data_IF_627278930521
#
_entry.id   IF_627278930521
#
_cell.length_a   1.000
_cell.length_b   1.000
_cell.length_c   1.000
_cell.angle_alpha   90.00
_cell.angle_beta   90.00
_cell.angle_gamma   90.00
#
_symmetry.space_group_name_H-M   'P 1'
#
loop_
_entity.id
_entity.type
_entity.pdbx_description
1 polymer ?
#
# COMPACT_ATOMS: atom_id res chain seq x y z
N UNK A 1 35.16 10.41 3.62
CA UNK A 1 34.15 10.52 3.41
C UNK A 1 33.00 11.10 4.37
N UNK A 2 32.51 12.13 3.68
CA UNK A 2 31.31 12.59 3.98
C UNK A 2 30.62 12.16 5.15
N UNK A 3 30.64 12.76 6.49
CA UNK A 3 29.35 12.27 7.38
C UNK A 3 28.30 12.42 6.97
N UNK A 4 27.36 11.33 6.69
CA UNK A 4 25.87 10.62 6.73
C UNK A 4 24.63 11.66 7.57
N UNK A 5 24.26 12.56 7.08
CA UNK A 5 22.84 12.87 8.30
C UNK A 5 22.01 12.31 9.02
N UNK A 6 21.86 12.75 9.81
CA UNK A 6 21.06 11.52 10.92
C UNK A 6 19.63 11.41 10.47
N UNK A 7 19.23 10.58 10.24
CA UNK A 7 17.57 10.50 10.53
C UNK A 7 16.85 12.14 11.56
N UNK A 8 15.96 12.53 10.84
CA UNK A 8 15.01 13.44 12.03
C UNK A 8 14.59 12.76 13.31
N UNK A 9 14.74 13.62 14.11
CA UNK A 9 14.69 13.40 15.87
C UNK A 9 13.36 12.85 15.96
N UNK A 10 12.36 13.03 15.24
CA UNK A 10 11.00 13.07 15.26
C UNK A 10 10.31 11.99 13.98
N UNK A 11 11.18 11.08 13.31
CA UNK A 11 11.28 10.00 12.53
C UNK A 11 10.62 8.69 13.11
N UNK A 12 9.37 8.82 12.24
CA UNK A 12 8.12 7.80 12.56
C UNK A 12 9.09 6.50 11.86
N UNK A 13 9.59 5.89 13.08
CA UNK A 13 9.84 4.30 12.92
C UNK A 13 8.72 3.84 13.34
N UNK A 14 8.01 2.79 12.57
CA UNK A 14 6.70 1.73 12.32
C UNK A 14 7.10 0.64 11.36
N UNK A 15 5.72 -0.14 11.37
CA UNK A 15 5.63 -1.12 10.42
C UNK A 15 4.05 -0.92 9.89
N UNK A 16 3.89 -1.99 9.26
CA UNK A 16 1.82 -1.64 8.61
C UNK A 16 1.17 -3.24 8.40
N UNK A 17 0.16 -3.09 8.33
CA UNK A 17 -1.16 -4.40 8.15
C UNK A 17 -1.96 -3.34 7.63
N UNK A 18 -2.43 -4.39 7.02
CA UNK A 18 -3.89 -4.27 6.38
C UNK A 18 -5.17 -4.77 6.90
N UNK A 19 -6.31 -4.47 6.62
CA UNK A 19 -7.41 -5.41 8.17
C UNK A 19 -7.67 -6.22 7.88
N UNK A 20 -8.37 -6.63 6.24
CA UNK A 20 -8.72 -7.95 5.88
C UNK A 20 -7.69 -8.57 6.01
N UNK A 21 -6.54 -8.41 5.99
CA UNK A 21 -5.19 -9.38 5.93
C UNK A 21 -4.59 -9.84 7.08
N UNK A 22 -5.16 -9.07 8.32
CA UNK A 22 -4.49 -9.34 9.81
C UNK A 22 -5.85 -9.30 10.87
N UNK A 23 -7.14 -8.54 10.78
CA UNK A 23 -8.15 -8.45 11.60
C UNK A 23 -8.52 -10.24 11.87
N UNK A 24 -9.23 -10.80 11.05
CA UNK A 24 -10.64 -11.65 10.88
C UNK A 24 -11.30 -11.32 11.09
N UNK A 25 -12.58 -12.05 12.39
CA UNK A 25 -13.53 -11.84 13.13
C UNK A 25 -14.26 -11.27 11.71
N UNK A 26 -14.46 -11.90 10.37
CA UNK A 26 -15.05 -11.00 9.26
C UNK A 26 -16.53 -10.80 9.67
N UNK A 27 -17.13 -11.97 9.38
CA UNK A 27 -18.65 -11.41 9.72
C UNK A 27 -18.79 -11.51 10.77
N UNK A 28 -18.93 -10.85 12.29
CA UNK A 28 -18.33 -10.82 13.27
C UNK A 28 -18.67 -9.55 13.98
N UNK A 29 -19.61 -9.02 15.11
CA UNK A 29 -19.85 -7.77 15.78
C UNK A 29 -20.29 -6.52 14.68
N UNK A 30 -21.54 -7.12 13.68
CA UNK A 30 -22.14 -6.57 13.24
C UNK A 30 -21.53 -6.23 11.68
N UNK A 31 -20.04 -6.60 11.36
CA UNK A 31 -19.16 -6.29 9.82
C UNK A 31 -20.12 -6.95 8.90
N UNK A 32 -20.61 -5.55 7.79
CA UNK A 32 -20.87 -6.69 6.83
C UNK A 32 -19.86 -7.44 5.64
N UNK A 33 -20.10 -7.96 4.56
CA UNK A 33 -19.35 -8.60 3.75
C UNK A 33 -18.71 -7.30 3.28
N UNK A 34 -17.33 -7.95 2.81
CA UNK A 34 -16.36 -6.76 2.04
C UNK A 34 -16.03 -7.92 1.04
N UNK A 35 -15.17 -7.50 -0.59
CA UNK A 35 -15.32 -7.92 -1.56
C UNK A 35 -14.02 -9.02 -1.40
N UNK A 36 -13.72 -8.50 -0.58
CA UNK A 36 -12.30 -10.06 0.36
C UNK A 36 -13.33 -11.09 0.84
N UNK A 37 -14.01 -11.21 1.41
CA UNK A 37 -15.52 -11.98 2.10
C UNK A 37 -15.75 -12.56 1.22
N UNK A 38 -16.55 -11.98 -0.02
CA UNK A 38 -17.41 -13.00 -1.01
C UNK A 38 -16.62 -13.05 -2.27
N UNK A 39 -15.41 -12.99 -2.64
CA UNK A 39 -14.32 -13.58 -3.55
C UNK A 39 -14.10 -15.28 -3.62
N UNK A 40 -14.19 -15.79 -4.56
CA UNK A 40 -14.14 -17.10 -4.57
C UNK A 40 -12.52 -17.38 -4.88
N UNK A 41 -12.11 -18.27 -3.29
CA UNK A 41 -10.51 -18.13 -2.97
C UNK A 41 -10.02 -19.80 -3.54
N UNK A 42 -9.15 -19.82 -4.28
CA UNK A 42 -8.63 -21.09 -4.52
C UNK A 42 -8.43 -21.95 -3.71
N UNK A 43 -8.87 -23.38 -4.32
CA UNK A 43 -8.69 -24.66 -2.65
C UNK A 43 -7.06 -24.59 -2.08
N UNK A 44 -6.02 -23.86 -2.77
CA UNK A 44 -4.63 -23.83 -1.95
C UNK A 44 -3.94 -22.67 -1.55
N UNK A 45 -5.03 -21.91 -1.29
CA UNK A 45 -5.48 -20.82 -0.80
C UNK A 45 -6.14 -20.15 0.69
N UNK A 46 -5.42 -19.77 1.74
CA UNK A 46 -6.59 -19.74 3.00
C UNK A 46 -7.81 -18.48 2.80
N UNK A 47 -8.38 -18.84 3.50
CA UNK A 47 -9.55 -17.39 3.48
C UNK A 47 -9.24 -16.55 4.38
N UNK A 48 -9.71 -15.59 4.56
CA UNK A 48 -9.81 -14.42 5.68
C UNK A 48 -10.21 -13.90 6.71
N UNK A 49 -11.29 -15.19 7.33
CA UNK A 49 -12.28 -15.36 8.46
C UNK A 49 -11.33 -15.01 9.40
N UNK A 50 -10.39 -15.86 10.03
CA UNK A 50 -9.63 -15.85 11.22
C UNK A 50 -8.54 -14.98 10.68
N UNK A 51 -7.16 -14.61 9.48
CA UNK A 51 -6.18 -14.13 9.37
C UNK A 51 -5.52 -14.17 10.72
N UNK A 52 -4.84 -13.37 11.15
CA UNK A 52 -3.93 -13.55 11.98
C UNK A 52 -4.44 -13.47 13.68
N UNK A 53 -6.25 -12.53 13.20
CA UNK A 53 -6.89 -12.96 14.73
C UNK A 53 -6.47 -11.44 15.44
N UNK A 54 -6.02 -10.36 14.83
CA UNK A 54 -5.66 -8.84 15.69
C UNK A 54 -6.63 -8.65 15.95
N UNK A 55 -8.07 -8.89 15.42
CA UNK A 55 -9.12 -8.08 15.90
C UNK A 55 -9.52 -8.43 17.57
N UNK A 56 -9.02 -9.88 18.45
CA UNK A 56 -8.94 -10.14 19.35
C UNK A 56 -8.03 -10.03 20.31
N UNK A 57 -6.70 -10.11 19.40
CA UNK A 57 -5.44 -9.95 20.21
C UNK A 57 -4.77 -8.40 19.97
N UNK A 58 -5.12 -7.41 19.77
CA UNK A 58 -4.53 -6.06 19.25
C UNK A 58 -3.84 -5.61 20.21
N UNK A 59 -3.93 -6.06 21.44
CA UNK A 59 -3.74 -5.81 23.11
C UNK A 59 -1.94 -6.25 23.08
N UNK A 60 -2.01 -7.67 22.89
CA UNK A 60 -0.86 -8.49 22.68
C UNK A 60 -0.14 -7.78 21.35
N UNK A 61 -0.44 -7.52 20.01
CA UNK A 61 0.26 -6.49 18.96
C UNK A 61 0.59 -5.63 19.69
N UNK A 62 0.36 -4.68 19.75
CA UNK A 62 0.20 -3.47 20.28
C UNK A 62 1.27 -3.44 21.60
N UNK A 63 1.16 -4.26 22.51
CA UNK A 63 2.34 -4.42 23.32
C UNK A 63 3.34 -4.76 22.93
N UNK A 64 3.81 -5.78 21.77
CA UNK A 64 4.75 -6.32 21.08
C UNK A 64 5.68 -4.84 20.29
N UNK A 65 4.60 -3.97 19.90
CA UNK A 65 5.06 -3.24 18.72
C UNK A 65 5.72 -2.26 19.74
N UNK A 66 5.03 -1.89 20.78
CA UNK A 66 5.94 -1.18 22.29
C UNK A 66 6.86 -1.49 22.54
N UNK A 67 7.46 -2.50 23.32
CA UNK A 67 8.45 -3.02 23.06
C UNK A 67 9.28 -3.07 22.22
N UNK A 68 9.34 -2.92 20.69
CA UNK A 68 9.85 -3.16 19.52
C UNK A 68 10.31 -1.62 19.55
N UNK A 69 10.03 -0.60 20.41
CA UNK A 69 9.84 0.95 20.34
C UNK A 69 9.03 1.85 19.55
N UNK A 70 8.35 0.89 18.76
CA UNK A 70 7.71 1.92 17.71
C UNK A 70 7.12 3.08 17.63
N UNK A 71 7.16 3.93 16.86
CA UNK A 71 6.64 5.56 17.47
C UNK A 71 5.42 5.78 16.03
N UNK A 72 5.29 4.65 15.04
CA UNK A 72 3.98 4.92 14.61
C UNK A 72 3.52 3.49 14.27
N UNK A 73 1.93 3.17 14.10
CA UNK A 73 1.83 2.06 13.57
C UNK A 73 0.81 2.33 12.85
N UNK A 74 0.46 1.65 11.45
CA UNK A 74 0.06 2.26 10.07
C UNK A 74 -1.10 0.74 10.01
N UNK A 75 -2.20 1.00 10.24
CA UNK A 75 -3.50 0.35 9.68
C UNK A 75 -4.45 0.70 8.54
N UNK A 76 -5.22 -0.26 8.47
CA UNK A 76 -6.24 0.45 7.68
C UNK A 76 -7.65 -0.31 8.25
N UNK A 77 -8.45 0.66 8.05
CA UNK A 77 -9.94 0.40 8.56
C UNK A 77 -10.87 -0.01 7.65
N UNK A 78 -11.14 -1.36 8.26
CA UNK A 78 -12.62 -1.87 7.10
C UNK A 78 -13.63 -1.19 6.82
N UNK A 79 -13.87 -0.85 5.97
CA UNK A 79 -15.27 0.21 5.86
C UNK A 79 -16.19 -0.80 5.76
N UNK A 80 -16.70 -2.45 5.57
CA UNK A 80 -17.31 -2.79 5.73
C UNK A 80 -17.75 -3.17 7.37
N UNK A 81 -16.70 -2.72 8.40
CA UNK A 81 -17.06 -3.36 9.60
C UNK A 81 -17.65 -1.52 10.25
N UNK A 82 -17.59 -0.18 10.13
CA UNK A 82 -17.99 0.71 10.68
C UNK A 82 -19.07 1.41 9.61
N UNK A 83 -19.40 0.51 8.35
CA UNK A 83 -20.76 0.84 7.56
C UNK A 83 -21.07 -0.61 6.80
N UNK A 84 -21.90 -1.49 7.20
CA UNK A 84 -21.87 -2.67 6.83
C UNK A 84 -22.11 -2.75 5.25
N UNK A 85 -23.40 -1.83 4.69
CA UNK A 85 -23.58 -2.20 3.58
C UNK A 85 -23.06 -0.72 2.68
N UNK A 86 -21.85 -0.28 3.16
CA UNK A 86 -21.14 0.93 2.19
C UNK A 86 -21.81 2.20 2.91
N UNK A 87 -22.82 2.45 2.83
CA UNK A 87 -23.42 3.38 2.73
C UNK A 87 -24.62 3.27 3.91
N UNK A 88 -25.31 4.49 4.65
CA UNK A 88 -26.05 4.47 5.43
C UNK A 88 -26.10 4.13 7.01
N UNK A 89 -26.36 3.00 7.76
CA UNK A 89 -26.05 3.07 9.53
C UNK A 89 -24.94 2.84 9.53
N UNK A 90 -24.08 3.64 10.93
CA UNK A 90 -22.82 3.25 10.99
C UNK A 90 -22.77 2.13 12.22
N UNK A 91 -22.15 0.89 11.90
CA UNK A 91 -22.13 0.17 12.96
C UNK A 91 -21.49 0.47 14.38
N UNK A 92 -22.15 0.74 15.44
CA UNK A 92 -21.52 1.44 16.59
C UNK A 92 -20.27 0.12 17.50
N UNK A 93 -20.47 -1.48 16.94
CA UNK A 93 -19.11 -1.67 17.45
C UNK A 93 -17.95 -1.89 16.61
N UNK A 94 -18.49 -1.68 15.57
CA UNK A 94 -16.85 -1.49 14.51
C UNK A 94 -16.42 0.12 14.88
N UNK A 95 -16.95 1.10 15.37
CA UNK A 95 -16.64 2.28 16.01
C UNK A 95 -15.58 2.05 17.34
N UNK A 96 -16.25 1.37 18.51
CA UNK A 96 -15.68 0.79 19.47
C UNK A 96 -14.64 0.34 19.50
N UNK A 97 -14.13 -1.05 18.54
CA UNK A 97 -13.14 -1.22 17.83
C UNK A 97 -12.37 -1.00 17.65
N UNK A 98 -12.07 0.12 16.43
CA UNK A 98 -10.97 0.96 16.24
C UNK A 98 -10.80 2.26 17.16
N UNK A 99 -11.77 2.90 18.16
CA UNK A 99 -11.71 3.45 19.19
C UNK A 99 -10.23 2.89 20.23
N UNK A 100 -10.81 1.73 20.59
CA UNK A 100 -9.56 0.48 21.30
C UNK A 100 -8.66 0.49 20.29
N UNK A 101 -8.39 0.04 19.28
CA UNK A 101 -6.52 -0.19 18.97
C UNK A 101 -6.52 1.37 19.07
N UNK A 102 -6.92 2.25 18.50
CA UNK A 102 -6.61 4.24 18.53
C UNK A 102 -5.79 3.79 20.07
N UNK A 103 -6.24 3.97 21.30
CA UNK A 103 -6.12 4.31 22.20
C UNK A 103 -5.09 3.22 22.53
N UNK A 104 -5.37 2.24 22.74
CA UNK A 104 -4.12 0.87 22.89
C UNK A 104 -2.86 1.32 22.05
N UNK A 105 -2.82 2.00 21.11
CA UNK A 105 -1.74 2.81 20.51
C UNK A 105 -1.20 4.06 20.84
N UNK A 106 -2.16 4.54 21.31
CA UNK A 106 -1.47 5.93 22.03
C UNK A 106 -1.17 5.80 23.66
N UNK A 107 -1.50 4.99 24.47
CA UNK A 107 -1.75 4.30 25.62
C UNK A 107 0.11 4.09 25.90
N UNK A 108 0.81 3.79 24.24
CA UNK A 108 1.89 3.53 24.04
C UNK A 108 3.11 4.72 23.46
N UNK A 109 2.34 5.83 23.46
CA UNK A 109 2.88 6.61 22.35
C UNK A 109 2.89 6.17 21.18
N UNK A 110 2.48 5.19 20.64
CA UNK A 110 2.62 4.73 19.23
C UNK A 110 1.36 5.92 18.02
N UNK A 111 2.21 6.44 17.20
CA UNK A 111 1.15 7.33 16.54
C UNK A 111 0.22 6.52 15.57
N UNK A 112 -0.88 6.80 15.82
CA UNK A 112 -1.89 5.79 14.56
C UNK A 112 -1.44 6.65 13.18
N UNK A 113 -0.70 5.98 12.28
CA UNK A 113 -0.75 6.38 10.76
C UNK A 113 -2.13 5.35 10.24
N UNK A 114 -3.67 6.34 10.09
CA UNK A 114 -4.91 5.50 9.61
C UNK A 114 -5.06 5.39 8.01
N UNK A 115 -4.66 4.80 7.33
CA UNK A 115 -5.62 4.23 6.09
C UNK A 115 -6.91 3.57 5.48
N UNK A 116 -7.09 4.85 5.17
CA UNK A 116 -8.91 4.55 4.85
C UNK A 116 -9.68 3.53 4.15
N UNK A 117 -8.62 3.33 3.25
CA UNK A 117 -8.83 1.97 2.26
C UNK A 117 -8.18 1.07 1.73
N UNK A 118 -8.11 -0.39 1.83
CA UNK A 118 -7.31 -1.10 1.15
C UNK A 118 -8.19 -2.31 0.71
N UNK A 119 -8.84 -1.87 -0.31
CA UNK A 119 -9.06 -3.07 -1.37
C UNK A 119 -9.84 -3.86 -0.45
N UNK A 120 -10.79 -3.47 0.43
CA UNK A 120 -11.77 -4.07 1.37
C UNK A 120 -13.35 -3.47 0.95
N UNK A 121 -13.72 -3.57 -0.09
CA UNK A 121 -14.90 -2.41 -0.37
C UNK A 121 -16.26 -3.21 0.00
N UNK A 122 -17.38 -2.78 1.10
CA UNK A 122 -18.41 -3.48 1.12
C UNK A 122 -18.72 -3.92 -0.26
N UNK A 123 -19.32 -5.30 -0.31
CA UNK A 123 -19.92 -6.20 -0.88
C UNK A 123 -20.99 -5.62 -1.91
N UNK A 124 -22.14 -4.99 -0.44
CA UNK A 124 -23.14 -4.33 -1.47
C UNK A 124 -23.13 -2.98 -1.85
N UNK A 125 -21.87 -2.40 -2.03
CA UNK A 125 -21.17 -1.36 -3.15
C UNK A 125 -20.86 -1.88 -4.24
N UNK A 126 -20.24 -3.46 -4.30
CA UNK A 126 -19.55 -3.94 -5.48
C UNK A 126 -20.61 -4.54 -6.19
N UNK A 127 -21.47 -4.96 -5.43
CA UNK A 127 -23.11 -5.31 -6.23
C UNK A 127 -23.99 -4.24 -6.94
N UNK A 128 -23.58 -3.11 -6.53
CA UNK A 128 -24.27 -1.96 -7.46
C UNK A 128 -23.14 -1.13 -8.69
N UNK A 129 -21.73 -2.07 -8.51
CA UNK A 129 -21.11 -1.56 -9.40
C UNK A 129 -19.49 -1.29 -9.29
N UNK A 130 -19.92 -1.20 -7.60
CA UNK A 130 -18.32 -0.90 -6.82
C UNK A 130 -18.08 0.60 -7.37
N UNK A 131 -16.53 0.81 -7.79
CA UNK A 131 -15.88 1.99 -8.33
C UNK A 131 -15.93 2.32 -9.71
N UNK A 132 -16.89 1.52 -10.03
CA UNK A 132 -17.50 1.65 -11.74
C UNK A 132 -19.11 2.85 -11.33
N UNK A 133 -19.47 3.01 -10.02
CA UNK A 133 -20.50 3.48 -10.01
C UNK A 133 -20.37 4.68 -8.84
N UNK A 134 -20.53 5.78 -10.26
CA UNK A 134 -20.30 7.29 -9.53
C UNK A 134 -20.69 7.77 -7.46
N UNK A 135 -21.70 6.67 -7.66
CA UNK A 135 -22.29 7.21 -6.19
C UNK A 135 -21.30 6.88 -5.27
N UNK A 136 -20.53 5.22 -5.68
CA UNK A 136 -19.24 5.48 -4.90
C UNK A 136 -18.18 6.45 -4.10
N UNK A 137 -18.01 7.13 -4.52
CA UNK A 137 -17.44 8.30 -4.68
C UNK A 137 -18.14 9.20 -2.99
N UNK A 138 -19.41 9.32 -3.49
CA UNK A 138 -20.27 9.68 -2.53
C UNK A 138 -19.93 8.90 -1.19
N UNK A 139 -20.54 7.54 -1.24
CA UNK A 139 -20.07 6.60 0.25
C UNK A 139 -18.90 6.72 0.57
N UNK A 140 -17.72 6.71 -0.50
CA UNK A 140 -16.71 7.23 0.42
C UNK A 140 -16.35 8.23 1.38
N UNK A 141 -16.83 9.53 0.86
CA UNK A 141 -16.93 11.15 1.61
C UNK A 141 -17.38 10.45 2.89
N UNK A 142 -18.82 9.65 2.69
CA UNK A 142 -19.70 9.81 3.74
C UNK A 142 -18.55 8.92 4.98
N UNK A 143 -18.09 7.81 4.59
CA UNK A 143 -17.17 6.88 5.12
C UNK A 143 -15.61 7.80 5.92
N UNK A 144 -15.13 8.23 4.99
CA UNK A 144 -14.03 9.45 5.65
C UNK A 144 -14.92 10.11 6.68
N UNK A 145 -15.77 10.90 6.29
CA UNK A 145 -16.30 11.75 7.10
C UNK A 145 -16.82 11.27 9.00
N UNK A 146 -17.77 9.50 8.59
CA UNK A 146 -17.66 9.38 9.81
C UNK A 146 -16.28 8.77 10.84
N UNK A 147 -15.20 8.56 10.34
CA UNK A 147 -13.84 8.38 10.54
C UNK A 147 -13.15 9.36 11.21
N UNK A 148 -13.57 10.57 10.22
CA UNK A 148 -13.38 12.09 10.91
C UNK A 148 -13.96 12.50 12.38
N UNK A 149 -15.25 12.39 12.52
CA UNK A 149 -16.28 12.62 13.46
C UNK A 149 -15.54 12.00 14.69
N UNK A 150 -15.45 10.47 14.24
CA UNK A 150 -14.80 9.24 15.19
C UNK A 150 -13.73 9.15 16.27
N UNK A 151 -13.22 9.44 15.34
CA UNK A 151 -11.39 9.49 15.39
C UNK A 151 -10.42 10.79 15.46
N UNK A 152 -11.00 11.26 14.67
CA UNK A 152 -10.02 12.95 14.26
C UNK A 152 -9.26 13.40 15.45
N UNK A 153 -9.83 13.46 16.67
CA UNK A 153 -10.01 14.03 18.03
C UNK A 153 -8.09 13.23 18.18
N UNK A 154 -7.63 12.70 17.86
CA UNK A 154 -6.70 11.77 18.06
C UNK A 154 -5.83 11.10 16.85
N UNK A 155 -6.23 10.77 16.03
CA UNK A 155 -5.57 10.46 14.99
C UNK A 155 -5.03 12.02 13.82
N UNK A 156 -3.95 11.94 14.15
CA UNK A 156 -3.08 13.10 13.22
C UNK A 156 -2.70 12.70 11.86
N UNK A 157 -2.64 11.74 11.20
CA UNK A 157 -1.83 10.92 10.26
C UNK A 157 -2.72 10.25 9.76
N UNK A 158 -3.52 10.82 8.29
CA UNK A 158 -4.35 9.86 7.13
C UNK A 158 -3.72 9.96 5.97
N UNK A 159 -4.27 8.43 5.19
CA UNK A 159 -4.35 8.08 4.11
C UNK A 159 -5.10 7.75 3.65
N UNK A 160 -5.08 8.16 2.22
CA UNK A 160 -6.66 7.62 1.57
C UNK A 160 -6.79 6.47 1.05
N UNK A 161 -6.41 6.24 -0.48
CA UNK A 161 -6.91 4.76 -0.68
C UNK A 161 -5.23 4.88 -1.01
N UNK A 162 -4.88 3.44 -0.29
CA UNK A 162 -3.70 2.32 -0.48
C UNK A 162 -4.14 1.79 -2.07
N UNK A 163 -2.42 1.94 -2.58
CA UNK A 163 -2.15 1.10 -3.99
C UNK A 163 -3.29 1.32 -4.79
N UNK A 164 -3.99 2.62 -5.14
CA UNK A 164 -4.50 2.86 -6.07
C UNK A 164 -4.27 2.20 -7.56
N UNK A 165 -3.05 2.86 -7.77
CA UNK A 165 -2.57 1.85 -8.90
C UNK A 165 -2.50 0.18 -9.30
N UNK A 166 -2.58 0.03 -8.45
CA UNK A 166 -2.00 -1.74 -8.25
C UNK A 166 -3.79 -2.50 -8.98
N UNK A 167 -4.61 -1.24 -8.19
CA UNK A 167 -6.46 -2.04 -8.17
C UNK A 167 -6.61 -1.45 -9.81
N UNK A 168 -5.88 -0.40 -10.49
CA UNK A 168 -6.13 -0.26 -11.72
C UNK A 168 -4.85 -1.04 -12.85
N UNK A 169 -4.27 -1.30 -12.02
CA UNK A 169 -3.21 -2.12 -13.68
C UNK A 169 -3.29 -3.31 -13.04
N UNK A 170 -3.39 -4.03 -11.96
CA UNK A 170 -3.75 -5.40 -11.59
C UNK A 170 -4.96 -5.60 -10.96
N UNK A 171 -5.75 -4.68 -11.45
CA UNK A 171 -7.29 -5.63 -10.55
C UNK A 171 -7.59 -6.89 -10.54
N UNK A 172 -7.85 -7.03 -11.57
CA UNK A 172 -7.83 -8.46 -11.91
C UNK A 172 -7.61 -9.47 -11.48
N UNK A 173 -6.14 -9.45 -10.96
CA UNK A 173 -5.34 -10.58 -10.46
C UNK A 173 -5.38 -10.09 -9.02
N UNK A 174 -5.66 -9.15 -8.24
CA UNK A 174 -5.90 -9.10 -7.10
C UNK A 174 -7.12 -8.87 -6.39
N UNK A 175 -8.23 -9.23 -7.38
CA UNK A 175 -9.20 -9.91 -7.09
C UNK A 175 -10.46 -8.30 -6.78
N UNK A 176 -9.91 -7.03 -7.72
CA UNK A 176 -10.84 -5.89 -7.32
C UNK A 176 -11.39 -5.49 -8.72
N UNK A 177 -11.16 -6.40 -9.81
CA UNK A 177 -12.28 -6.43 -10.60
C UNK A 177 -12.07 -7.80 -11.80
N UNK A 178 -13.44 -7.46 -12.06
CA UNK A 178 -13.61 -8.41 -12.86
C UNK A 178 -14.05 -7.67 -14.76
N UNK A 179 -13.26 -8.52 -15.41
CA UNK A 179 -13.11 -8.23 -17.03
C UNK A 179 -14.30 -8.96 -17.76
N UNK A 180 -14.88 -9.75 -16.92
CA UNK A 180 -16.23 -10.51 -18.01
C UNK A 180 -17.39 -9.66 -18.33
N UNK A 181 -17.73 -9.72 -19.74
CA UNK A 181 -18.60 -9.66 -20.29
C UNK A 181 -18.30 -7.38 -20.05
N UNK A 182 -17.22 -7.42 -19.78
CA UNK A 182 -16.62 -5.73 -20.42
C UNK A 182 -16.03 -5.44 -21.67
N UNK A 183 -16.77 -4.96 -22.25
CA UNK A 183 -16.14 -4.06 -23.79
C UNK A 183 -14.78 -3.63 -23.97
N UNK A 184 -14.72 -2.54 -23.20
CA UNK A 184 -13.37 -2.00 -23.28
C UNK A 184 -12.95 -1.71 -21.80
N UNK A 185 -11.80 -3.12 -21.20
CA UNK A 185 -11.58 -3.12 -20.29
C UNK A 185 -10.57 -1.87 -19.52
N UNK A 186 -9.95 -1.61 -20.59
CA UNK A 186 -9.00 -0.18 -20.29
C UNK A 186 -9.88 1.21 -20.40
N UNK A 187 -10.74 1.49 -21.01
CA UNK A 187 -11.17 2.20 -20.56
C UNK A 187 -12.80 2.08 -18.69
N UNK A 188 -12.90 1.10 -18.83
CA UNK A 188 -13.59 0.96 -17.21
C UNK A 188 -12.67 0.91 -16.10
N UNK A 189 -11.34 0.41 -16.20
CA UNK A 189 -10.83 0.42 -15.20
C UNK A 189 -9.82 2.11 -15.10
N UNK A 190 -9.92 2.94 -15.83
CA UNK A 190 -9.53 4.04 -16.10
C UNK A 190 -10.51 5.34 -15.69
N UNK A 191 -12.14 4.74 -15.85
CA UNK A 191 -13.10 5.39 -15.28
C UNK A 191 -12.88 5.27 -13.93
N UNK A 192 -13.07 3.94 -13.17
CA UNK A 192 -13.23 4.07 -12.24
C UNK A 192 -11.63 4.47 -11.06
N UNK A 193 -11.06 4.89 -12.05
CA UNK A 193 -9.64 5.37 -11.63
C UNK A 193 -9.89 6.85 -11.33
N UNK A 194 -10.79 7.36 -12.47
CA UNK A 194 -11.27 8.75 -11.87
C UNK A 194 -12.36 8.76 -10.57
N UNK A 195 -12.99 8.15 -10.35
CA UNK A 195 -13.52 8.31 -9.44
C UNK A 195 -12.95 8.07 -8.14
N UNK A 196 -12.02 7.42 -8.14
CA UNK A 196 -10.70 6.60 -6.78
C UNK A 196 -10.17 8.41 -6.67
N UNK A 197 -9.94 8.93 -7.65
CA UNK A 197 -9.31 10.20 -7.57
C UNK A 197 -10.29 11.47 -7.03
N UNK A 198 -11.11 10.92 -7.51
CA UNK A 198 -12.48 12.36 -7.20
C UNK A 198 -13.06 12.25 -5.22
N UNK A 199 -12.83 10.53 -5.29
CA UNK A 199 -12.92 10.13 -3.87
C UNK A 199 -12.39 10.66 -2.74
N UNK A 200 -10.62 10.65 -2.89
CA UNK A 200 -9.55 10.91 -2.35
C UNK A 200 -9.62 12.65 -2.48
N UNK A 201 -9.97 13.11 -3.08
CA UNK A 201 -9.64 14.38 -3.25
C UNK A 201 -10.66 15.06 -2.48
N UNK A 202 -11.67 14.88 -2.37
CA UNK A 202 -13.24 15.39 -1.63
C UNK A 202 -12.54 14.66 -0.16
N UNK A 203 -12.57 13.83 0.27
CA UNK A 203 -11.83 13.34 1.78
C UNK A 203 -10.86 13.85 1.58
N UNK A 204 -9.80 14.41 1.01
CA UNK A 204 -8.75 15.50 1.26
C UNK A 204 -9.05 17.06 1.93
N UNK A 205 -10.00 17.38 1.21
CA UNK A 205 -10.34 18.56 1.19
C UNK A 205 -11.59 18.77 2.38
N UNK A 206 -11.60 17.51 2.87
CA UNK A 206 -12.91 17.19 3.94
C UNK A 206 -12.31 16.85 5.15
N UNK A 207 -11.11 16.44 5.18
CA UNK A 207 -10.16 16.09 6.37
C UNK A 207 -9.53 17.81 6.73
N UNK A 208 -9.05 19.05 6.12
CA UNK A 208 -8.39 20.27 6.28
C UNK A 208 -9.68 20.87 6.80
N UNK A 209 -11.25 20.59 6.17
CA UNK A 209 -12.13 21.29 7.02
C UNK A 209 -12.46 21.16 8.37
N UNK A 210 -12.84 19.60 8.54
CA UNK A 210 -12.98 18.88 9.64
C UNK A 210 -11.82 19.32 10.84
N UNK A 211 -10.45 18.78 10.23
CA UNK A 211 -9.48 18.38 11.51
C UNK A 211 -8.19 19.44 10.62
N UNK A 212 -8.03 20.62 10.99
CA UNK A 212 -7.25 21.66 10.48
C UNK A 212 -5.65 20.93 11.20
N UNK A 213 -5.66 20.09 12.18
CA UNK A 213 -4.23 19.90 12.45
C UNK A 213 -3.75 18.69 12.20
N UNK A 214 -4.76 18.05 11.30
CA UNK A 214 -4.29 16.46 10.86
C UNK A 214 -3.26 16.77 9.31
N UNK A 215 -2.72 15.89 8.76
CA UNK A 215 -1.94 15.58 7.84
C UNK A 215 -2.92 14.35 7.11
N UNK A 216 -2.75 14.52 5.63
CA UNK A 216 -3.22 13.87 4.90
C UNK A 216 -2.46 13.45 3.55
N UNK A 217 -2.27 12.05 2.99
CA UNK A 217 -1.76 12.15 1.47
C UNK A 217 -1.96 10.81 1.16
N UNK A 218 -1.60 10.78 -0.35
CA UNK A 218 -2.07 9.32 -1.19
C UNK A 218 -1.04 8.48 -0.84
N UNK A 219 -1.18 7.04 -1.11
CA UNK A 219 -0.38 6.29 -0.48
C UNK A 219 -0.26 5.13 -1.97
N UNK A 220 -0.12 5.93 -2.89
CA UNK A 220 0.08 4.78 -4.17
C UNK A 220 1.82 3.62 -4.15
N UNK A 221 1.77 2.58 -4.87
CA UNK A 221 2.78 1.75 -5.21
C UNK A 221 4.13 2.77 -6.27
N UNK A 222 4.85 3.30 -6.04
CA UNK A 222 5.74 3.51 -6.68
C UNK A 222 7.06 3.42 -6.52
N UNK A 223 7.85 3.44 -7.97
CA UNK A 223 8.97 3.13 -8.41
C UNK A 223 9.56 3.08 -9.07
N UNK A 224 11.00 3.59 -9.59
CA UNK A 224 11.66 4.13 -10.51
C UNK A 224 11.75 2.83 -11.65
N UNK A 225 11.49 3.19 -13.02
CA UNK A 225 11.44 2.59 -14.07
C UNK A 225 13.23 3.02 -15.04
N UNK A 226 13.60 1.36 -15.16
CA UNK A 226 14.83 1.86 -16.05
C UNK A 226 14.62 1.07 -17.40
N UNK A 227 15.26 2.19 -18.45
CA UNK A 227 15.15 1.52 -19.44
C UNK A 227 16.25 0.37 -19.56
N UNK A 228 15.86 -0.96 -20.42
CA UNK A 228 16.70 -1.79 -20.49
C UNK A 228 18.15 -1.78 -21.02
N UNK A 229 18.60 -0.79 -21.87
CA UNK A 229 19.20 -0.16 -22.78
C UNK A 229 19.87 0.88 -22.63
N UNK A 230 20.60 1.77 -23.50
CA UNK A 230 20.88 3.18 -23.69
C UNK A 230 20.29 3.12 -25.54
N UNK A 231 19.21 2.42 -25.59
CA UNK A 231 18.89 2.97 -26.82
C UNK A 231 17.66 4.28 -26.43
N UNK A 232 17.69 5.23 -27.29
CA UNK A 232 16.52 6.09 -27.30
C UNK A 232 15.48 5.86 -27.17
N UNK A 233 14.49 4.58 -28.02
CA UNK A 233 13.07 3.84 -27.76
C UNK A 233 13.18 3.37 -26.16
N UNK A 234 13.71 2.77 -25.84
CA UNK A 234 13.47 1.86 -24.69
C UNK A 234 13.62 3.00 -23.26
N UNK A 235 14.58 4.54 -23.47
CA UNK A 235 14.32 5.39 -22.81
C UNK A 235 12.85 5.89 -22.67
N UNK A 236 12.53 6.16 -24.15
CA UNK A 236 10.87 6.42 -24.16
C UNK A 236 9.95 5.77 -23.45
N UNK A 237 10.46 3.85 -23.78
CA UNK A 237 9.71 2.85 -23.20
C UNK A 237 9.44 3.24 -21.60
N UNK A 238 10.61 3.17 -21.02
CA UNK A 238 10.66 3.60 -19.28
C UNK A 238 10.04 4.97 -18.98
N UNK A 239 10.08 5.86 -19.95
CA UNK A 239 9.41 7.26 -19.23
C UNK A 239 7.88 7.03 -19.18
N UNK A 240 7.25 6.36 -20.14
CA UNK A 240 5.82 5.76 -20.60
C UNK A 240 5.70 5.14 -19.25
N UNK A 241 6.29 3.91 -19.10
CA UNK A 241 5.80 3.13 -17.90
C UNK A 241 5.75 4.11 -16.74
N UNK A 242 6.78 4.94 -16.79
CA UNK A 242 7.05 5.47 -15.05
C UNK A 242 5.59 6.92 -15.15
N UNK A 243 5.38 7.41 -16.07
CA UNK A 243 4.29 7.84 -16.42
C UNK A 243 2.67 7.81 -16.40
N UNK A 244 2.53 5.72 -16.49
CA UNK A 244 1.53 5.14 -16.20
C UNK A 244 1.30 4.91 -14.96
N UNK A 245 2.93 4.17 -13.98
CA UNK A 245 2.92 3.54 -13.23
C UNK A 245 2.64 4.45 -11.42
N UNK A 246 3.30 5.61 -12.05
CA UNK A 246 3.99 6.57 -11.20
C UNK A 246 3.09 8.15 -11.53
N UNK A 247 3.40 8.70 -12.43
CA UNK A 247 3.04 9.92 -12.47
C UNK A 247 1.48 10.25 -12.00
N UNK A 248 0.97 9.49 -13.07
CA UNK A 248 -0.16 9.98 -13.39
C UNK A 248 -1.10 9.89 -12.16
N UNK A 249 -0.68 9.00 -10.75
CA UNK A 249 -1.97 8.55 -9.93
C UNK A 249 -1.08 10.30 -8.79
N UNK A 250 0.08 10.81 -8.92
CA UNK A 250 0.67 11.76 -7.97
C UNK A 250 0.80 12.93 -8.48
N UNK A 251 0.64 13.34 -9.76
CA UNK A 251 0.57 14.32 -10.42
C UNK A 251 -0.89 14.79 -10.16
N UNK A 252 -1.93 14.11 -10.46
CA UNK A 252 -3.43 14.16 -9.54
C UNK A 252 -3.41 14.83 -8.60
N UNK A 253 -2.62 13.93 -7.44
CA UNK A 253 -2.93 13.80 -5.79
C UNK A 253 -2.63 15.27 -6.00
N UNK A 254 -1.59 15.38 -5.96
CA UNK A 254 -0.73 17.00 -5.93
C UNK A 254 -1.13 18.24 -6.43
N UNK A 255 -1.69 17.98 -7.90
CA UNK A 255 -1.51 18.98 -8.67
C UNK A 255 -3.47 19.49 -9.62
N UNK A 256 -3.44 18.30 -9.39
CA UNK A 256 -5.07 18.11 -9.90
C UNK A 256 -5.11 18.08 -11.39
N UNK A 257 -3.87 17.42 -11.94
CA UNK A 257 -3.81 17.63 -13.46
C UNK A 257 -3.40 15.99 -13.85
N UNK A 258 -4.21 15.43 -15.01
CA UNK A 258 -3.75 14.35 -15.41
C UNK A 258 -2.41 14.61 -16.61
N UNK A 259 -1.42 13.49 -16.12
CA UNK A 259 -0.16 13.48 -16.88
C UNK A 259 -0.73 13.23 -18.66
N UNK A 260 -0.29 14.68 -19.47
CA UNK A 260 -0.36 14.58 -20.23
C UNK A 260 -0.02 12.80 -21.42
N UNK A 261 1.28 12.46 -20.95
CA UNK A 261 1.73 11.26 -21.50
C UNK A 261 0.72 10.07 -21.71
N UNK A 262 -0.01 9.91 -20.82
CA UNK A 262 -0.83 8.98 -19.97
C UNK A 262 -2.32 9.20 -20.92
N UNK A 263 -2.87 10.60 -20.74
CA UNK A 263 -3.61 11.19 -21.33
C UNK A 263 -3.77 10.85 -23.35
N UNK A 264 -2.93 11.04 -23.96
CA UNK A 264 -2.52 10.32 -25.03
C UNK A 264 -2.64 9.12 -25.25
N UNK A 265 -2.32 8.14 -24.73
CA UNK A 265 -2.34 7.09 -24.98
C UNK A 265 -4.16 6.27 -24.34
N UNK A 266 -4.80 7.03 -23.50
CA UNK A 266 -6.04 6.73 -23.15
C UNK A 266 -6.68 6.91 -24.42
N UNK A 267 -6.67 8.24 -24.74
CA UNK A 267 -6.81 8.81 -26.32
C UNK A 267 -7.19 7.52 -27.33
N UNK A 268 -5.93 7.09 -27.70
CA UNK A 268 -5.28 5.99 -28.41
C UNK A 268 -6.07 4.78 -28.12
N UNK A 269 -6.20 4.55 -26.83
CA UNK A 269 -7.22 3.10 -26.19
C UNK A 269 -8.53 3.23 -26.45
N UNK A 270 -9.35 4.16 -26.74
CA UNK A 270 -10.69 4.92 -26.69
C UNK A 270 -10.67 4.61 -25.09
N UNK A 271 -10.17 4.91 -24.19
CA UNK A 271 -10.22 4.80 -22.56
C UNK A 271 -10.36 6.20 -22.09
N UNK A 272 -10.04 7.34 -22.73
CA UNK A 272 -10.27 8.43 -21.91
C UNK A 272 -11.85 8.31 -20.52
N UNK A 273 -11.28 9.12 -19.65
CA UNK A 273 -12.55 8.79 -18.25
C UNK A 273 -13.46 9.79 -18.71
N UNK A 274 -14.75 9.67 -18.47
CA UNK A 274 -15.59 10.52 -18.44
C UNK A 274 -15.81 11.45 -17.13
N UNK A 275 -15.65 13.31 -17.98
CA UNK A 275 -14.81 14.10 -16.69
C UNK A 275 -16.37 14.50 -16.35
N UNK A 276 -17.05 15.03 -15.23
CA UNK A 276 -18.04 15.89 -15.45
C UNK A 276 -17.97 16.92 -14.75
N UNK A 277 -18.91 17.95 -14.55
CA UNK A 277 -18.74 19.53 -14.25
C UNK A 277 -18.34 19.59 -13.14
N UNK A 278 -17.02 20.49 -12.67
CA UNK A 278 -16.57 20.26 -11.13
C UNK A 278 -15.72 19.72 -11.09
N UNK A 279 -15.51 18.33 -11.46
CA UNK A 279 -14.42 17.21 -10.78
C UNK A 279 -12.90 17.79 -10.82
N UNK A 280 -12.37 18.30 -11.81
CA UNK A 280 -11.47 18.83 -11.95
C UNK A 280 -11.77 20.14 -11.15
N UNK A 281 -12.11 21.05 -10.84
CA UNK A 281 -11.92 21.68 -9.92
C UNK A 281 -11.49 21.48 -8.11
N UNK A 282 -12.41 19.99 -8.29
CA UNK A 282 -11.79 19.36 -6.51
C UNK A 282 -10.52 18.66 -6.71
N UNK A 283 -10.45 18.15 -8.19
CA UNK A 283 -9.14 17.08 -7.51
C UNK A 283 -8.09 18.57 -7.75
N UNK A 284 -8.06 19.49 -8.19
CA UNK A 284 -7.26 20.98 -7.91
C UNK A 284 -7.51 21.55 -6.55
N UNK A 285 -8.31 21.25 -5.70
CA UNK A 285 -8.30 22.37 -4.78
C UNK A 285 -7.69 21.15 -3.41
N UNK A 286 -8.05 19.27 -3.89
CA UNK A 286 -7.15 18.80 -2.99
C UNK A 286 -5.61 18.93 -2.94
N UNK A 287 -5.39 19.00 -2.07
CA UNK A 287 -3.43 19.34 -1.49
C UNK A 287 -3.14 18.15 -0.41
N UNK A 288 -2.51 17.57 -0.91
CA UNK A 288 -1.92 16.76 0.35
C UNK A 288 -0.61 17.22 1.06
N UNK A 289 -0.85 17.06 2.45
CA UNK A 289 0.49 17.48 3.12
C UNK A 289 1.88 16.40 3.47
N UNK A 290 1.96 15.62 2.81
CA UNK A 290 2.96 14.37 2.69
C UNK A 290 2.58 13.66 1.62
N UNK A 291 3.76 12.48 1.05
CA UNK A 291 3.49 11.78 -0.08
C UNK A 291 3.47 10.49 0.81
N UNK A 292 3.06 9.81 0.84
CA UNK A 292 3.17 8.22 1.49
C UNK A 292 3.16 7.13 -0.06
N UNK A 293 4.17 5.98 -0.09
CA UNK A 293 4.11 5.25 -1.07
C UNK A 293 4.61 3.54 -0.40
N UNK A 294 4.59 2.91 -1.56
CA UNK A 294 4.71 1.55 -1.43
C UNK A 294 6.13 0.90 -2.10
N UNK A 295 6.80 0.78 -1.60
CA UNK A 295 8.12 0.25 -2.46
C UNK A 295 8.65 -1.18 -2.22
N UNK A 296 8.96 -2.21 -3.36
CA UNK A 296 9.15 -3.31 -3.05
C UNK A 296 10.30 -3.88 -4.17
N UNK A 297 10.36 -3.42 -5.46
CA UNK A 297 11.48 -3.47 -6.84
C UNK A 297 11.22 -2.01 -7.71
N UNK A 298 12.18 -1.82 -8.56
CA UNK A 298 11.88 -1.30 -9.88
C UNK A 298 11.04 -2.14 -10.98
N UNK A 299 10.89 -1.12 -11.78
CA UNK A 299 10.33 -1.70 -13.23
C UNK A 299 11.57 -1.64 -14.16
N UNK A 300 11.66 -2.41 -15.36
CA UNK A 300 12.69 -2.42 -16.08
C UNK A 300 11.62 -1.86 -17.65
N UNK A 301 12.19 -1.57 -18.84
CA UNK A 301 10.90 -1.55 -19.42
C UNK A 301 12.30 -1.22 -21.11
N UNK A 302 11.70 -1.83 -22.66
CA UNK A 302 12.46 -1.75 -23.44
C UNK A 302 11.15 -0.87 -24.86
N UNK A 303 11.51 -1.32 -25.73
CA UNK A 303 10.62 -0.66 -27.09
C UNK A 303 9.76 -1.66 -27.23
N UNK A 304 8.46 -1.65 -27.54
CA UNK A 304 7.66 -2.83 -27.69
C UNK A 304 6.74 -2.16 -29.54
N UNK A 305 7.36 -2.83 -30.66
CA UNK A 305 6.82 -2.85 -31.72
C UNK A 305 5.70 -3.82 -32.02
N UNK A 306 4.50 -3.13 -32.24
CA UNK A 306 2.87 -3.69 -32.42
C UNK A 306 3.46 -4.98 -33.10
N UNK A 307 4.71 -5.11 -33.88
CA UNK A 307 4.74 -6.30 -35.29
C UNK A 307 5.55 -7.27 -34.00
N UNK A 308 5.40 -7.18 -32.93
CA UNK A 308 6.39 -8.23 -32.08
C UNK A 308 5.17 -8.42 -30.79
N UNK A 309 3.66 -8.24 -31.18
CA UNK A 309 2.88 -8.24 -30.17
C UNK A 309 2.53 -10.06 -29.76
N UNK A 310 2.95 -10.67 -28.97
CA UNK A 310 2.38 -12.06 -28.50
C UNK A 310 1.10 -11.65 -27.82
N UNK A 311 0.32 -12.93 -28.04
CA UNK A 311 -1.00 -12.68 -27.42
C UNK A 311 -1.23 -12.85 -26.56
N UNK A 312 -2.17 -12.13 -25.62
CA UNK A 312 -2.15 -11.40 -24.08
C UNK A 312 -2.87 -13.07 -23.40
N UNK A 313 -2.04 -13.81 -22.88
CA UNK A 313 -2.07 -14.52 -21.83
C UNK A 313 -2.17 -13.91 -20.28
N UNK A 314 -3.30 -14.99 -19.41
CA UNK A 314 -2.87 -14.33 -18.34
C UNK A 314 -1.67 -14.09 -17.53
N UNK A 315 -1.07 -13.14 -16.95
CA UNK A 315 -0.44 -12.41 -16.56
C UNK A 315 -0.54 -12.75 -15.00
N UNK A 316 0.77 -13.02 -14.18
CA UNK A 316 0.99 -13.12 -12.60
C UNK A 316 1.21 -11.66 -12.21
N UNK A 317 1.06 -11.42 -11.11
CA UNK A 317 1.41 -10.39 -10.47
C UNK A 317 2.40 -9.48 -10.53
N UNK A 318 3.58 -10.72 -10.95
CA UNK A 318 4.94 -10.58 -10.58
C UNK A 318 5.16 -10.45 -12.42
N UNK A 319 4.62 -10.46 -13.31
CA UNK A 319 4.74 -10.63 -14.26
C UNK A 319 4.84 -8.80 -14.89
N UNK A 320 6.19 -8.83 -15.83
CA UNK A 320 5.86 -7.38 -16.31
C UNK A 320 5.05 -6.67 -17.15
N UNK A 321 4.83 -5.70 -16.37
CA UNK A 321 3.32 -4.83 -17.67
C UNK A 321 3.93 -4.55 -19.00
N UNK A 322 2.84 -4.65 -19.90
CA UNK A 322 3.43 -4.40 -21.09
C UNK A 322 2.17 -3.65 -22.05
N UNK A 323 2.07 -2.76 -23.32
CA UNK A 323 1.68 -2.28 -23.69
C UNK A 323 2.12 -2.23 -25.23
N UNK A 324 1.30 -3.34 -25.88
CA UNK A 324 2.07 -3.57 -27.23
C UNK A 324 1.92 -1.70 -28.10
N UNK A 325 2.90 -1.97 -28.89
CA UNK A 325 3.37 -0.16 -29.90
C UNK A 325 3.46 0.68 -28.65
N UNK A 326 3.68 0.64 -27.59
CA UNK A 326 3.98 1.48 -26.53
C UNK A 326 5.70 0.98 -25.63
N UNK A 327 5.25 -0.14 -24.71
CA UNK A 327 6.58 -0.54 -24.01
C UNK A 327 6.13 -1.66 -23.77
N UNK A 328 7.53 -2.71 -23.39
CA UNK A 328 7.39 -3.91 -22.87
C UNK A 328 8.15 -4.20 -21.77
N UNK A 329 7.46 -4.64 -20.57
CA UNK A 329 8.15 -4.38 -19.66
C UNK A 329 9.28 -5.62 -19.14
N UNK A 330 10.73 -5.61 -18.95
CA UNK A 330 11.10 -7.03 -18.85
C UNK A 330 12.07 -6.95 -17.34
N UNK A 331 12.47 -8.22 -17.61
CA UNK A 331 13.43 -8.44 -15.66
C UNK A 331 14.44 -7.71 -16.08
N UNK A 332 14.92 -7.25 -15.10
CA UNK A 332 16.66 -6.66 -15.18
C UNK A 332 17.65 -8.09 -14.55
N UNK A 333 18.14 -8.68 -15.45
CA UNK A 333 19.41 -9.09 -15.43
C UNK A 333 20.42 -8.89 -14.20
N UNK A 334 20.71 -7.87 -14.16
CA UNK A 334 21.46 -6.75 -13.37
C UNK A 334 20.97 -7.47 -11.47
N UNK A 335 19.67 -7.39 -11.23
CA UNK A 335 19.19 -7.75 -10.34
C UNK A 335 19.23 -8.88 -9.21
N UNK A 336 18.96 -8.96 -7.98
CA UNK A 336 18.88 -10.12 -7.39
C UNK A 336 17.39 -10.34 -7.26
N UNK A 337 17.27 -11.69 -6.88
CA UNK A 337 15.78 -11.62 -6.70
C UNK A 337 14.95 -12.22 -5.38
N UNK A 338 14.28 -11.96 -5.02
CA UNK A 338 13.49 -13.28 -3.92
C UNK A 338 13.15 -14.31 -4.02
N UNK A 339 13.02 -15.61 -3.34
CA UNK A 339 12.23 -16.51 -3.55
C UNK A 339 11.03 -16.60 -4.69
N UNK A 340 10.02 -15.65 -4.43
CA UNK A 340 9.45 -15.25 -5.11
C UNK A 340 9.18 -14.97 -6.49
N UNK A 341 10.42 -14.72 -6.79
CA UNK A 341 10.78 -14.07 -8.19
C UNK A 341 10.75 -12.15 -8.44
N UNK A 342 10.13 -11.57 -7.44
CA UNK A 342 10.57 -10.42 -6.99
C UNK A 342 11.86 -9.62 -7.45
N UNK A 343 12.30 -8.65 -7.87
CA UNK A 343 13.36 -8.06 -8.10
C UNK A 343 13.85 -7.02 -6.43
N UNK A 344 15.12 -7.55 -5.93
CA UNK A 344 15.45 -6.63 -5.01
C UNK A 344 16.54 -5.21 -5.10
N UNK A 345 15.91 -4.09 -5.60
CA UNK A 345 16.63 -2.83 -5.55
C UNK A 345 16.92 -2.10 -4.88
N UNK A 346 17.28 -2.09 -3.89
CA UNK A 346 17.93 -0.99 -2.66
C UNK A 346 18.29 0.27 -3.13
N UNK A 347 19.00 0.39 -4.78
CA UNK A 347 19.58 1.28 -4.88
C UNK A 347 18.08 2.37 -5.66
N UNK A 348 17.26 1.61 -6.12
CA UNK A 348 16.04 1.78 -7.11
C UNK A 348 14.81 2.67 -6.02
N UNK A 349 15.42 2.21 -4.78
CA UNK A 349 14.57 2.55 -3.61
C UNK A 349 15.00 4.29 -3.34
N UNK A 350 16.08 4.65 -3.60
CA UNK A 350 16.85 6.23 -3.38
C UNK A 350 16.85 6.72 -4.76
N UNK A 351 16.63 6.16 -5.87
CA UNK A 351 16.28 6.91 -6.64
C UNK A 351 14.85 7.11 -7.10
N UNK A 352 14.21 6.35 -6.56
CA UNK A 352 12.79 6.47 -6.48
C UNK A 352 12.43 8.01 -5.45
N UNK A 353 12.98 7.38 -4.21
CA UNK A 353 12.96 8.35 -3.42
C UNK A 353 13.47 10.58 -3.71
N UNK A 354 14.21 9.73 -4.42
CA UNK A 354 15.02 11.11 -5.03
C UNK A 354 13.61 11.93 -6.49
N UNK A 355 13.12 10.91 -7.34
CA UNK A 355 12.49 11.57 -7.97
C UNK A 355 11.17 12.34 -7.43
N UNK A 356 10.69 11.56 -6.63
CA UNK A 356 9.27 11.50 -6.02
C UNK A 356 9.62 13.33 -5.71
N UNK A 357 10.72 12.80 -4.38
CA UNK A 357 10.88 14.31 -3.60
C UNK A 357 11.27 15.39 -4.82
N UNK A 358 12.08 15.08 -5.81
CA UNK A 358 12.64 16.66 -6.87
C UNK A 358 11.28 16.56 -7.88
N UNK A 359 10.60 16.18 -7.87
CA UNK A 359 9.31 16.62 -8.67
C UNK A 359 7.71 16.95 -7.49
N UNK A 360 7.69 17.00 -6.47
CA UNK A 360 6.65 17.42 -5.75
C UNK A 360 6.75 18.27 -4.65
N UNK A 361 8.37 18.06 -4.10
CA UNK A 361 9.16 19.22 -2.77
C UNK A 361 7.89 19.10 -1.50
N UNK A 362 7.22 17.40 -1.40
CA UNK A 362 6.53 17.47 -0.59
C UNK A 362 7.47 16.22 0.78
N UNK A 363 6.85 16.37 1.93
CA UNK A 363 7.65 15.42 2.44
C UNK A 363 7.56 14.00 2.58
N UNK A 364 8.12 12.97 2.23
CA UNK A 364 8.15 11.22 2.18
C UNK A 364 8.16 10.84 3.57
N UNK A 365 6.67 9.72 3.36
CA UNK A 365 6.72 8.21 4.45
C UNK A 365 6.46 7.37 3.66
N UNK A 366 7.47 6.24 3.88
CA UNK A 366 6.99 4.71 2.93
C UNK A 366 6.04 4.18 4.13
N UNK A 367 5.25 3.50 3.38
CA UNK A 367 4.31 3.44 4.02
C UNK A 367 4.07 1.77 3.88
N UNK A 368 5.03 1.14 3.30
CA UNK A 368 5.03 -0.26 3.14
C UNK A 368 6.50 -0.40 2.01
N UNK A 369 7.32 -1.34 2.69
CA UNK A 369 8.48 -2.24 2.30
C UNK A 369 8.85 -3.40 2.73
N UNK A 370 8.99 -4.65 2.09
CA UNK A 370 9.37 -5.23 3.11
C UNK A 370 10.09 -6.89 2.38
N UNK A 371 10.04 -7.73 2.94
CA UNK A 371 10.71 -9.36 2.27
C UNK A 371 9.39 -10.41 2.28
N UNK A 372 8.81 -11.02 1.82
CA UNK A 372 8.38 -11.93 2.42
C UNK A 372 8.91 -13.82 1.57
N UNK A 373 9.20 -14.35 2.82
CA UNK A 373 9.98 -15.50 2.76
C UNK A 373 8.85 -16.69 3.56
N UNK A 374 9.60 -17.96 2.97
CA UNK A 374 9.31 -19.48 3.83
C UNK A 374 9.85 -19.18 5.51
N UNK A 375 9.28 -18.33 6.57
CA UNK A 375 10.22 -18.73 7.74
C UNK A 375 9.77 -19.88 8.48
N UNK A 376 11.05 -20.08 9.32
CA UNK A 376 10.63 -21.74 10.08
C UNK A 376 10.81 -21.16 11.68
N UNK A 377 10.03 -21.89 12.14
CA UNK A 377 10.08 -21.95 13.76
C UNK A 377 10.66 -23.15 13.78
N UNK A 378 11.90 -22.58 14.73
CA UNK A 378 12.73 -23.89 15.16
C UNK A 378 12.88 -24.43 16.03
N UNK A 379 13.39 -25.42 16.94
CA UNK A 379 13.09 -26.33 17.73
C UNK A 379 13.30 -25.81 19.42
N UNK A 380 13.86 -24.67 19.26
CA UNK A 380 14.38 -23.84 20.78
C UNK A 380 13.34 -22.62 20.08
N UNK A 381 12.33 -22.25 19.86
CA UNK A 381 10.93 -21.66 19.23
C UNK A 381 11.67 -20.11 19.02
N UNK A 382 12.72 -20.49 18.32
CA UNK A 382 13.36 -18.69 17.67
C UNK A 382 12.66 -19.23 16.16
N UNK A 383 12.72 -17.63 15.53
CA UNK A 383 12.52 -17.50 13.63
C UNK A 383 13.73 -16.73 13.39
N UNK A 384 14.60 -16.98 13.01
CA UNK A 384 16.25 -17.01 11.95
C UNK A 384 16.10 -16.47 10.97
N UNK A 385 15.24 -15.38 10.50
CA UNK A 385 15.35 -14.64 9.46
C UNK A 385 16.49 -13.42 9.00
N UNK A 386 17.25 -13.63 9.11
CA UNK A 386 18.67 -12.55 8.71
C UNK A 386 18.53 -12.15 7.23
N UNK A 387 17.55 -13.01 6.32
CA UNK A 387 17.90 -12.80 5.33
C UNK A 387 16.47 -11.62 5.09
N UNK A 388 15.70 -11.24 6.09
CA UNK A 388 15.05 -10.02 6.44
C UNK A 388 15.57 -8.98 6.85
N UNK A 389 16.44 -9.15 7.95
CA UNK A 389 17.15 -8.31 8.14
C UNK A 389 17.83 -7.77 7.29
N UNK A 390 18.71 -7.97 6.73
CA UNK A 390 19.50 -7.68 5.42
C UNK A 390 18.71 -6.74 4.70
N UNK A 391 17.51 -7.52 3.78
CA UNK A 391 17.02 -6.71 3.22
C UNK A 391 16.63 -5.21 3.38
N UNK A 392 16.18 -5.39 5.08
CA UNK A 392 15.85 -3.93 5.37
C UNK A 392 16.81 -2.94 5.75
N UNK A 393 18.18 -3.28 6.05
CA UNK A 393 18.95 -2.56 6.19
C UNK A 393 19.44 -2.15 4.96
N UNK A 394 19.61 -2.91 3.98
CA UNK A 394 19.92 -2.56 2.64
C UNK A 394 19.17 -1.44 2.28
N UNK A 395 17.84 -1.22 2.27
CA UNK A 395 16.51 -0.10 1.82
C UNK A 395 16.81 1.05 2.92
N UNK A 396 17.21 0.83 4.63
CA UNK A 396 17.49 1.51 5.34
C UNK A 396 18.74 2.32 5.11
N UNK A 397 19.29 2.12 4.56
CA UNK A 397 21.19 2.52 3.98
C UNK A 397 20.98 3.23 3.46
N UNK A 398 20.12 3.26 2.12
CA UNK A 398 19.34 3.59 1.08
C UNK A 398 19.10 4.87 1.00
N UNK A 399 18.05 5.04 2.20
CA UNK A 399 16.92 6.05 2.09
C UNK A 399 18.05 6.77 3.61
N UNK A 400 18.82 6.58 3.97
CA UNK A 400 19.36 7.54 4.97
C UNK A 400 20.78 8.28 3.80
N UNK A 401 21.19 8.10 2.94
CA UNK A 401 21.76 8.30 1.72
C UNK A 401 20.82 9.41 1.15
N UNK A 402 19.58 8.72 0.68
CA UNK A 402 18.22 10.02 0.32
C UNK A 402 18.23 11.09 1.52
N UNK A 403 18.07 11.02 2.18
CA UNK A 403 18.03 12.27 3.23
C UNK A 403 19.15 13.22 2.90
N UNK A 404 20.53 12.08 2.92
CA UNK A 404 21.98 13.01 2.36
C UNK A 404 21.93 13.63 1.25
N UNK A 405 21.01 13.72 0.41
CA UNK A 405 20.80 13.98 -1.13
C UNK A 405 20.22 15.46 -0.91
N UNK A 406 19.40 14.80 0.08
CA UNK A 406 18.27 16.25 0.40
C UNK A 406 16.75 16.01 0.45
N UNK A 407 16.38 14.47 0.28
CA UNK A 407 15.09 14.24 0.55
C UNK A 407 14.33 14.43 1.78
N UNK A 408 13.09 14.96 1.69
CA UNK A 408 12.40 15.37 3.97
C UNK A 408 11.81 13.90 3.74
N UNK A 409 12.47 13.36 4.66
CA UNK A 409 11.60 12.21 5.07
C UNK A 409 11.10 12.43 6.63
N UNK A 410 9.69 11.54 6.58
CA UNK A 410 8.78 11.93 7.81
C UNK A 410 8.76 10.14 8.68
N UNK A 411 9.51 9.13 7.87
CA UNK A 411 9.11 8.17 8.51
C UNK A 411 9.28 6.77 7.55
N UNK A 412 9.19 5.35 8.04
CA UNK A 412 9.42 4.27 7.65
C UNK A 412 8.73 3.23 8.23
N UNK A 413 7.80 2.25 7.36
CA UNK A 413 6.77 1.52 7.48
C UNK A 413 6.78 0.24 7.15
N UNK A 414 8.06 -0.72 7.54
CA UNK A 414 8.17 -1.73 6.71
C UNK A 414 6.68 -3.26 6.68
N UNK A 415 6.43 -3.07 5.38
CA UNK A 415 5.72 -4.86 5.73
C UNK A 415 6.35 -5.87 6.35
N UNK A 416 5.80 -6.29 7.08
CA UNK A 416 4.84 -6.08 7.91
C UNK A 416 4.97 -5.96 9.45
N UNK A 417 4.32 -5.62 10.42
CA UNK A 417 4.38 -5.46 11.78
C UNK A 417 4.18 -6.93 12.41
N UNK A 418 3.06 -7.90 12.16
CA UNK A 418 2.87 -8.81 12.36
C UNK A 418 2.63 -9.52 11.03
N UNK A 419 3.13 -10.85 11.45
CA UNK A 419 2.53 -12.15 10.36
C UNK A 419 0.80 -12.16 9.75
N UNK A 420 0.81 -12.03 8.34
CA UNK A 420 -0.50 -11.80 8.00
C UNK A 420 -1.03 -12.63 6.71
N UNK A 421 -2.24 -12.54 6.17
CA UNK A 421 -2.35 -13.43 4.67
C UNK A 421 -2.11 -12.90 3.86
N UNK A 422 -1.07 -13.19 3.24
CA UNK A 422 -0.65 -13.21 1.57
C UNK A 422 -2.01 -13.38 0.82
N UNK A 423 -2.08 -11.84 -0.10
CA UNK A 423 -3.64 -12.35 -1.21
C UNK A 423 -3.51 -13.59 -1.65
N UNK A 424 -2.59 -13.57 -2.43
CA UNK A 424 -2.34 -14.76 -3.63
C UNK A 424 -1.23 -16.15 -3.11
N UNK A 425 -0.15 -15.45 -1.94
CA UNK A 425 0.40 -16.88 -1.29
C UNK A 425 0.13 -17.00 -0.32
N UNK A 426 -1.07 -17.06 0.58
CA UNK A 426 -1.50 -17.39 1.86
C UNK A 426 -0.25 -17.04 2.33
N UNK A 427 -0.72 -17.54 3.78
CA UNK A 427 0.16 -17.85 5.36
C UNK A 427 1.30 -17.78 4.85
N UNK A 428 1.75 -18.85 4.36
CA UNK A 428 2.97 -19.73 4.67
C UNK A 428 4.05 -18.41 4.19
N UNK A 429 3.93 -17.87 3.19
CA UNK A 429 4.57 -16.46 2.95
C UNK A 429 4.46 -15.29 3.68
N UNK A 430 5.43 -15.30 4.56
CA UNK A 430 5.44 -13.92 5.43
C UNK A 430 6.35 -13.30 5.61
N UNK A 431 6.03 -11.79 6.33
CA UNK A 431 6.47 -10.49 6.36
C UNK A 431 6.85 -9.97 7.66
N UNK A 432 5.91 -10.60 8.29
CA UNK A 432 6.24 -9.56 9.93
C UNK A 432 7.50 -9.77 10.59
N UNK A 433 7.48 -8.86 11.93
CA UNK A 433 8.28 -8.56 12.33
C UNK A 433 8.11 -9.65 13.69
N UNK A 434 6.38 -9.99 13.64
CA UNK A 434 5.91 -10.85 14.62
C UNK A 434 5.34 -12.17 13.79
N UNK A 435 5.64 -12.89 14.57
CA UNK A 435 5.59 -14.63 13.75
C UNK A 435 4.19 -14.96 14.28
N UNK A 436 3.36 -15.30 13.96
CA UNK A 436 1.92 -15.63 14.16
C UNK A 436 2.07 -17.29 13.73
N UNK A 437 2.28 -18.10 15.11
CA UNK A 437 1.89 -19.71 14.98
C UNK A 437 0.28 -20.06 14.36
N UNK A 438 0.48 -20.32 12.85
CA UNK A 438 -0.66 -20.86 12.52
C UNK A 438 0.02 -21.28 10.69
N UNK A 439 -0.26 -22.04 9.83
CA UNK A 439 -0.30 -22.35 8.54
C UNK A 439 -1.07 -21.90 7.78
N UNK A 440 -1.45 -22.39 6.71
CA UNK A 440 -2.88 -21.91 5.26
C UNK A 440 -4.28 -22.47 5.72
N UNK A 441 -3.73 -23.74 5.92
CA UNK A 441 -5.34 -24.51 6.84
C UNK A 441 -5.84 -24.67 7.92
N UNK A 442 -4.02 -24.93 9.19
CA UNK A 442 -4.16 -25.17 10.22
C UNK A 442 -3.99 -23.81 11.27
N UNK A 443 -5.12 -23.47 12.16
CA UNK A 443 -5.11 -22.16 12.57
C UNK A 443 -4.20 -22.49 13.83
N UNK A 444 -3.63 -23.29 14.39
CA UNK A 444 -2.94 -24.16 15.45
C UNK A 444 -3.48 -23.33 16.56
N UNK A 445 -2.36 -22.24 17.53
CA UNK A 445 -2.49 -21.77 18.63
C UNK A 445 -2.45 -19.88 18.59
N UNK A 446 -2.54 -19.76 16.88
CA UNK A 446 -1.91 -18.39 16.67
C UNK A 446 -0.94 -17.17 17.69
N UNK A 447 -0.06 -18.25 18.36
CA UNK A 447 0.39 -17.57 19.18
C UNK A 447 1.43 -16.49 18.59
N UNK A 448 2.17 -15.05 19.20
CA UNK A 448 3.04 -14.44 18.70
C UNK A 448 4.20 -14.51 19.25
N UNK A 449 5.62 -14.70 18.24
CA UNK A 449 6.44 -14.89 18.41
C UNK A 449 7.98 -13.96 17.98
N UNK A 450 7.95 -13.06 18.80
CA UNK A 450 9.61 -11.99 18.26
C UNK A 450 10.06 -12.78 17.22
N UNK A 451 10.56 -11.94 15.87
CA UNK A 451 11.53 -12.93 14.96
C UNK A 451 12.69 -12.76 15.57
N UNK A 452 13.96 -12.97 14.67
CA UNK A 452 15.31 -12.07 14.82
C UNK A 452 15.29 -10.81 14.60
N UNK A 453 14.13 -10.38 13.41
CA UNK A 453 14.25 -9.45 13.01
C UNK A 453 13.80 -8.16 13.78
N UNK A 454 12.82 -8.21 14.59
CA UNK A 454 12.19 -7.77 15.74
C UNK A 454 13.27 -7.53 16.45
N UNK A 455 14.06 -8.14 17.18
CA UNK A 455 15.12 -7.49 18.09
C UNK A 455 16.42 -6.38 17.56
N UNK A 456 16.22 -6.76 16.38
CA UNK A 456 17.28 -5.90 15.20
C UNK A 456 16.79 -4.50 14.75
N UNK A 457 15.50 -4.55 14.41
CA UNK A 457 14.86 -2.99 14.14
C UNK A 457 14.42 -2.67 15.21
N UNK A 458 13.98 -3.14 16.41
CA UNK A 458 13.88 -2.37 17.95
C UNK A 458 15.74 -1.90 18.28
N UNK A 459 16.70 -2.29 17.97
CA UNK A 459 17.91 -1.56 17.76
C UNK A 459 18.16 -0.85 16.93
N UNK A 460 17.80 -0.62 15.60
CA UNK A 460 17.60 0.18 14.46
C UNK A 460 16.99 1.80 15.29
N UNK A 461 15.66 1.30 15.90
CA UNK A 461 14.43 2.57 16.07
C UNK A 461 15.43 3.24 17.59
N UNK A 462 15.89 2.56 18.81
CA UNK A 462 16.28 2.77 19.70
C UNK A 462 17.66 3.77 19.43
N UNK A 463 18.34 3.94 18.14
CA UNK A 463 19.53 4.21 17.78
C UNK A 463 19.25 5.55 16.82
N UNK A 464 17.82 5.75 16.01
CA UNK A 464 17.52 6.42 15.09
C UNK A 464 18.05 5.71 13.79
N UNK A 465 18.57 5.16 13.74
CA UNK A 465 19.05 4.04 12.65
C UNK A 465 20.38 4.45 12.00
N UNK A 466 21.52 4.74 13.30
CA UNK A 466 22.60 4.67 13.70
C UNK A 466 23.38 3.25 13.92
N UNK A 467 22.70 2.53 14.42
CA UNK A 467 22.99 0.94 14.08
C UNK A 467 22.38 0.20 13.47
N UNK A 468 22.60 -0.29 12.22
CA UNK A 468 22.20 -1.18 11.28
C UNK A 468 22.93 -2.48 11.15
N UNK A 469 23.85 -2.80 12.00
CA UNK A 469 24.11 -3.65 12.69
C UNK A 469 23.61 -5.25 13.04
N UNK A 470 23.79 -6.41 12.34
CA UNK A 470 23.19 -7.81 12.75
C UNK A 470 23.86 -8.76 13.00
N UNK A 471 24.54 -8.01 14.78
CA UNK A 471 25.28 -8.91 15.48
C UNK A 471 24.65 -10.05 16.54
#
# INVERSE_FOLDING_TARGET
MLKNKDFPKDFLWGASTSAYQVEGASLEYGKGPSVQDVKVIPDNLPDFKVASDQYHHYKEDIALMAEMGFKTYRFSISWSRLIPKGEGEVNSQGIEYYNNLIDECLKYNIQPLVTMYHFDLPAALDEKGGWSNPETVDAFVYFAKVMYENFGDRVKYWLTINEQNVMVLMGHVIGTFNPEGVENVQKALYQQNHYMLLAQAKAMVLCHEMLPGAKIGPAPNISAVYPASNKPEDTEAANTLSAIKNWMYLDMAVYGIYNARVWSILEMLGATPEIQEGDMEILKKAKPDFIAFNYYSTATAEAYPIEEAEAAGIKDQQSPFSLPGVFRGVKNPHLPKTEFGWEIDPIGFRNTLNEVYSRYHLPIIITENGLGAYDKLEEDGTIKDDYRIKYLQQHIEQMQLAINDGVEMMGYCPWSAVDLISTHEGFDKRYGFIYVNRGNFDLKDLKRIPKKSFYWYKKVIASNGKDLSNN
#
